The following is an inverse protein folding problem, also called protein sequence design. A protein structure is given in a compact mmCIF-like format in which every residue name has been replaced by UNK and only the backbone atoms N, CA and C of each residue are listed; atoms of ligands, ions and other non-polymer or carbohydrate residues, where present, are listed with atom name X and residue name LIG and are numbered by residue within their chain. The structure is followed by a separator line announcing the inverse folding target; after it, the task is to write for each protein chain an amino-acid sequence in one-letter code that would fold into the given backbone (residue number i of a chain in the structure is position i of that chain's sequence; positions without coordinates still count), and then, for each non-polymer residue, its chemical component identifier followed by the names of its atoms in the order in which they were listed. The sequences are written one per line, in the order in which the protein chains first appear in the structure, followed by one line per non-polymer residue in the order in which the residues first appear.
data_IF_173875134615
#
_entry.id   IF_173875134615
#
_cell.length_a   1.000
_cell.length_b   1.000
_cell.length_c   1.000
_cell.angle_alpha   90.00
_cell.angle_beta   90.00
_cell.angle_gamma   90.00
#
_symmetry.space_group_name_H-M   'P 1'
#
loop_
_entity.id
_entity.type
_entity.pdbx_description
1 polymer ?
#
# COMPACT_ATOMS: atom_id res chain seq x y z
N UNK A 1 -15.96 6.98 -5.02
CA UNK A 1 -16.39 6.47 -3.91
C UNK A 1 -17.61 6.74 -3.71
N UNK A 2 -18.48 6.02 -3.31
CA UNK A 2 -19.51 6.28 -3.10
C UNK A 2 -20.24 6.51 -1.54
N UNK A 3 -20.55 7.46 -1.10
CA UNK A 3 -21.40 7.51 0.24
C UNK A 3 -22.89 7.68 -0.40
N UNK A 4 -23.89 6.64 0.36
CA UNK A 4 -24.86 6.47 0.70
C UNK A 4 -25.37 7.63 1.96
N UNK A 5 -26.84 8.59 1.32
CA UNK A 5 -27.31 8.99 2.38
C UNK A 5 -28.77 8.01 2.85
N UNK A 6 -28.86 8.45 4.22
CA UNK A 6 -30.27 7.61 4.63
C UNK A 6 -31.33 8.29 4.30
N UNK A 7 -32.50 7.95 3.80
CA UNK A 7 -33.82 8.53 4.45
C UNK A 7 -33.95 9.60 5.48
N UNK A 8 -32.48 9.41 6.51
CA UNK A 8 -32.81 10.34 7.86
C UNK A 8 -32.03 11.54 7.70
N UNK A 9 -31.46 11.95 6.58
CA UNK A 9 -29.67 12.42 6.33
C UNK A 9 -28.53 12.43 6.48
N UNK A 10 -28.78 10.88 7.07
CA UNK A 10 -27.52 10.02 8.05
C UNK A 10 -26.41 9.83 6.54
N UNK A 11 -25.48 10.41 6.43
CA UNK A 11 -24.07 9.80 6.15
C UNK A 11 -23.45 8.27 6.26
N UNK A 12 -23.98 7.16 5.25
CA UNK A 12 -23.23 5.81 5.22
C UNK A 12 -22.24 6.07 4.11
N UNK A 13 -20.84 5.09 5.00
CA UNK A 13 -19.80 4.59 3.93
C UNK A 13 -19.11 3.43 4.12
N UNK A 14 -19.12 3.03 3.13
CA UNK A 14 -18.86 1.55 3.18
C UNK A 14 -17.56 1.34 2.31
N UNK A 15 -16.40 0.31 3.16
CA UNK A 15 -15.32 0.22 2.33
C UNK A 15 -14.42 -1.07 2.45
N UNK A 16 -13.72 -1.48 1.31
CA UNK A 16 -12.89 -2.79 1.86
C UNK A 16 -11.98 -1.99 2.72
N UNK A 17 -11.56 -3.08 3.52
CA UNK A 17 -9.95 -2.84 4.29
C UNK A 17 -8.96 -3.51 4.08
N UNK A 18 -8.31 -3.31 3.44
CA UNK A 18 -7.45 -4.26 2.74
C UNK A 18 -5.53 -4.32 3.74
N UNK A 19 -6.02 -3.74 4.96
CA UNK A 19 -4.97 -4.27 5.52
C UNK A 19 -5.76 -4.03 7.23
N UNK A 20 -5.67 -5.09 8.00
CA UNK A 20 -6.10 -4.89 9.70
C UNK A 20 -5.12 -3.64 10.39
N UNK A 21 -3.88 -3.26 9.73
CA UNK A 21 -2.71 -2.24 10.90
C UNK A 21 -3.33 -1.08 10.00
N UNK A 22 -3.26 -0.21 10.87
CA UNK A 22 -3.63 1.38 10.98
C UNK A 22 -1.72 2.00 10.65
N UNK A 23 -1.01 1.81 9.94
CA UNK A 23 0.11 2.53 9.44
C UNK A 23 0.02 3.80 10.07
N UNK A 24 0.43 4.14 11.22
CA UNK A 24 1.21 5.51 11.49
C UNK A 24 2.57 6.05 10.74
N UNK A 25 2.43 6.53 9.95
CA UNK A 25 3.62 6.96 9.13
C UNK A 25 3.67 8.55 10.06
N UNK A 26 4.79 8.67 10.71
CA UNK A 26 5.50 9.42 11.04
C UNK A 26 6.53 9.92 9.81
N UNK A 27 6.16 10.72 8.66
CA UNK A 27 7.01 11.16 8.19
C UNK A 27 8.63 11.78 8.42
N UNK A 28 9.49 11.28 8.47
CA UNK A 28 10.81 11.94 8.93
C UNK A 28 10.74 13.18 7.64
N UNK A 29 10.93 14.53 8.19
CA UNK A 29 11.07 15.42 6.96
C UNK A 29 12.60 16.44 7.17
N UNK A 30 13.57 15.30 7.52
CA UNK A 30 15.01 16.08 6.87
C UNK A 30 15.92 14.99 6.53
N UNK A 31 16.32 14.58 5.35
CA UNK A 31 17.22 14.14 4.65
C UNK A 31 18.29 15.01 3.82
N UNK A 32 19.14 15.65 4.41
CA UNK A 32 19.95 16.46 3.94
C UNK A 32 20.80 15.86 2.83
N UNK A 33 20.71 15.89 1.79
CA UNK A 33 21.54 15.58 0.38
C UNK A 33 23.10 16.14 0.78
N UNK A 34 24.03 15.30 1.01
CA UNK A 34 25.28 15.95 1.10
C UNK A 34 25.65 16.29 -0.74
N UNK A 35 26.29 17.99 -0.78
CA UNK A 35 26.39 18.25 -1.54
C UNK A 35 28.06 16.89 -2.30
N UNK A 36 27.90 16.71 -3.59
CA UNK A 36 28.19 15.40 -4.32
C UNK A 36 28.78 16.66 -5.22
N UNK A 37 30.17 17.30 -4.95
CA UNK A 37 31.12 17.92 -5.89
C UNK A 37 32.22 16.93 -6.29
N UNK A 38 32.19 17.11 -7.65
CA UNK A 38 32.87 15.45 -8.65
C UNK A 38 34.55 16.75 -8.74
N UNK A 39 35.18 16.83 -8.15
CA UNK A 39 36.31 17.32 -8.45
C UNK A 39 37.05 17.10 -10.42
N UNK A 40 36.83 17.96 -10.70
CA UNK A 40 37.81 17.24 -12.24
C UNK A 40 39.43 17.63 -12.00
N UNK A 41 39.99 16.50 -11.87
CA UNK A 41 41.17 16.47 -11.74
C UNK A 41 42.27 15.25 -12.69
N UNK A 42 43.18 16.31 -13.82
CA UNK A 42 43.58 16.09 -14.97
C UNK A 42 45.11 15.20 -14.03
N UNK A 43 45.35 15.27 -13.11
CA UNK A 43 46.91 14.69 -12.60
C UNK A 43 46.86 13.34 -12.01
N UNK A 44 48.39 12.62 -12.52
CA UNK A 44 48.39 11.38 -12.48
C UNK A 44 47.41 11.15 -10.75
N UNK A 45 47.77 11.65 -9.67
CA UNK A 45 47.59 11.37 -8.35
C UNK A 45 45.20 10.64 -8.28
N UNK A 46 45.23 12.19 -9.30
CA UNK A 46 43.49 11.45 -9.19
C UNK A 46 42.89 10.64 -10.35
N UNK A 47 43.65 10.24 -10.87
CA UNK A 47 43.33 9.17 -12.01
C UNK A 47 43.76 7.69 -11.02
N UNK A 48 44.27 7.40 -10.03
CA UNK A 48 44.61 6.57 -9.31
C UNK A 48 43.69 6.27 -8.70
N UNK A 49 43.77 7.23 -7.77
CA UNK A 49 42.45 7.65 -7.07
C UNK A 49 40.92 7.09 -7.36
N UNK A 50 40.63 7.80 -8.87
CA UNK A 50 39.71 7.56 -9.70
C UNK A 50 39.59 5.45 -9.82
N UNK A 51 40.51 4.95 -10.11
CA UNK A 51 40.37 3.91 -10.08
C UNK A 51 40.68 2.94 -9.26
N UNK A 52 40.94 3.18 -7.72
CA UNK A 52 40.97 2.88 -6.39
C UNK A 52 39.47 3.05 -6.06
N UNK A 53 38.87 4.27 -6.16
CA UNK A 53 37.50 4.34 -5.73
C UNK A 53 36.64 3.42 -6.64
N UNK A 54 36.49 3.22 -8.35
CA UNK A 54 35.89 2.12 -8.92
C UNK A 54 36.27 1.39 -8.64
N UNK A 55 37.37 0.63 -8.25
CA UNK A 55 37.53 -1.05 -7.69
C UNK A 55 36.68 -1.28 -6.37
N UNK A 56 36.72 -0.39 -5.41
CA UNK A 56 36.16 -0.44 -4.31
C UNK A 56 34.50 -0.39 -4.86
N UNK A 57 33.97 0.82 -5.55
CA UNK A 57 32.50 0.76 -5.76
C UNK A 57 32.03 -0.64 -6.64
N UNK A 58 32.86 -1.20 -7.65
CA UNK A 58 32.04 -2.13 -8.12
C UNK A 58 31.19 -3.22 -7.17
N UNK A 59 32.80 -3.84 -6.40
CA UNK A 59 31.67 -4.87 -5.14
C UNK A 59 30.80 -4.73 -4.52
N UNK A 60 30.49 -3.00 -4.25
CA UNK A 60 29.11 -1.87 -3.55
C UNK A 60 28.06 -2.33 -4.43
N UNK A 61 28.54 -1.64 -5.45
CA UNK A 61 27.50 -1.93 -6.77
C UNK A 61 26.70 -3.39 -7.57
N UNK A 62 27.70 -4.38 -7.57
CA UNK A 62 27.21 -5.69 -7.88
C UNK A 62 26.47 -6.14 -6.52
N UNK A 63 26.88 -5.82 -5.25
CA UNK A 63 25.93 -5.93 -3.92
C UNK A 63 24.21 -5.18 -3.92
N UNK A 64 24.79 -4.07 -4.65
CA UNK A 64 23.28 -3.05 -4.32
C UNK A 64 22.50 -3.81 -5.24
N UNK A 65 22.93 -3.91 -6.82
CA UNK A 65 22.22 -4.67 -8.08
C UNK A 65 21.29 -6.33 -7.43
N UNK A 66 22.49 -7.21 -6.78
CA UNK A 66 21.48 -8.31 -6.63
C UNK A 66 20.80 -8.05 -4.99
N UNK A 67 20.59 -6.95 -3.68
CA UNK A 67 19.85 -6.62 -3.47
C UNK A 67 18.63 -5.80 -3.77
N UNK A 68 18.42 -4.87 -5.05
CA UNK A 68 17.81 -4.40 -5.89
C UNK A 68 17.11 -5.50 -6.58
N UNK A 69 17.39 -6.75 -7.33
CA UNK A 69 16.65 -8.17 -8.32
C UNK A 69 16.14 -8.43 -7.03
N UNK A 70 16.22 -8.96 -5.60
CA UNK A 70 15.88 -9.29 -4.44
C UNK A 70 15.02 -8.68 -4.07
N UNK A 71 14.61 -7.44 -3.61
CA UNK A 71 13.64 -6.48 -3.69
C UNK A 71 12.64 -6.28 -5.19
N UNK A 72 13.16 -6.64 -6.03
CA UNK A 72 12.51 -6.77 -7.14
C UNK A 72 11.58 -8.32 -6.96
N UNK A 73 12.04 -9.30 -6.67
CA UNK A 73 11.44 -10.25 -6.67
C UNK A 73 10.37 -10.37 -5.61
N UNK A 74 10.85 -9.94 -4.83
CA UNK A 74 9.96 -10.28 -3.45
C UNK A 74 8.66 -8.78 -3.76
N UNK A 75 8.75 -7.81 -5.01
CA UNK A 75 7.79 -6.79 -5.71
C UNK A 75 6.99 -7.48 -6.36
N UNK A 76 7.38 -8.16 -7.32
CA UNK A 76 6.72 -9.39 -7.84
C UNK A 76 5.54 -10.23 -7.06
N UNK A 77 6.46 -10.91 -6.17
CA UNK A 77 5.49 -11.84 -5.31
C UNK A 77 4.85 -11.43 -4.52
N UNK A 78 4.53 -10.02 -4.13
CA UNK A 78 3.09 -9.26 -4.18
C UNK A 78 2.33 -9.39 -4.76
N UNK A 79 2.26 -8.99 -5.55
CA UNK A 79 0.85 -9.47 -6.74
C UNK A 79 0.51 -10.48 -7.09
N UNK A 80 1.58 -11.67 -7.36
CA UNK A 80 1.10 -12.60 -7.37
C UNK A 80 0.63 -13.68 -6.02
N UNK A 81 1.03 -12.89 -4.69
CA UNK A 81 0.18 -13.33 -3.48
C UNK A 81 -0.53 -12.84 -3.21
N UNK A 82 -0.82 -11.21 -3.48
CA UNK A 82 -2.81 -11.31 -3.78
C UNK A 82 -3.76 -11.75 -4.61
N UNK A 83 -3.01 -12.16 -6.11
CA UNK A 83 -3.56 -12.93 -6.89
C UNK A 83 -3.61 -14.25 -6.07
N UNK A 84 -2.92 -15.29 -5.36
CA UNK A 84 -2.77 -16.25 -5.27
C UNK A 84 -3.98 -16.22 -3.77
N UNK A 85 -4.09 -14.83 -2.89
CA UNK A 85 -4.82 -15.00 -1.74
C UNK A 85 -6.01 -14.62 -2.34
N UNK A 86 -6.50 -14.05 -3.77
CA UNK A 86 -7.91 -13.70 -3.78
C UNK A 86 -8.21 -15.22 -4.39
N UNK A 87 -7.53 -15.87 -5.16
CA UNK A 87 -8.15 -17.02 -5.48
C UNK A 87 -8.41 -18.49 -4.52
N UNK A 88 -7.71 -18.75 -3.40
CA UNK A 88 -7.70 -19.57 -1.85
C UNK A 88 -8.24 -18.59 -1.28
N UNK A 89 -9.55 -17.75 -1.41
CA UNK A 89 -10.50 -17.86 -0.75
C UNK A 89 -10.53 -17.15 1.31
N UNK A 90 -9.53 -16.20 1.17
CA UNK A 90 -9.38 -15.76 2.43
C UNK A 90 -10.57 -14.28 2.52
N UNK A 91 -11.00 -14.20 3.70
CA UNK A 91 -12.63 -13.31 3.49
C UNK A 91 -11.56 -11.83 3.57
N UNK A 92 -12.65 -11.01 2.79
CA UNK A 92 -12.15 -9.74 3.02
C UNK A 92 -13.18 -8.71 4.03
N UNK A 93 -12.95 -8.20 4.47
CA UNK A 93 -13.14 -7.23 5.73
C UNK A 93 -13.99 -6.00 5.34
N UNK A 94 -15.24 -5.88 5.16
CA UNK A 94 -16.37 -4.74 4.73
C UNK A 94 -15.98 -4.26 5.97
N UNK A 95 -16.17 -3.21 6.08
CA UNK A 95 -16.19 -2.05 7.36
C UNK A 95 -17.35 -1.08 7.11
N UNK A 96 -18.43 -0.69 7.58
CA UNK A 96 -19.25 0.15 7.30
C UNK A 96 -19.63 1.18 8.38
N UNK A 97 -19.50 2.33 8.01
CA UNK A 97 -19.57 3.79 9.02
C UNK A 97 -20.61 4.04 9.12
N UNK A 98 -21.21 4.37 10.08
CA UNK A 98 -22.13 5.36 10.13
C UNK A 98 -21.66 6.75 10.95
N UNK A 99 -21.78 7.91 10.44
CA UNK A 99 -21.46 9.36 10.83
C UNK A 99 -19.63 9.11 11.83
N UNK A 100 -18.71 8.32 10.61
CA UNK A 100 -17.18 8.79 10.82
C UNK A 100 -16.99 7.48 12.18
N UNK A 101 -18.08 6.87 12.66
CA UNK A 101 -18.00 5.78 13.61
C UNK A 101 -18.28 4.02 12.88
N UNK A 102 -17.80 2.95 13.29
CA UNK A 102 -17.58 1.89 12.78
C UNK A 102 -18.75 0.99 13.51
N UNK A 103 -20.05 0.94 12.89
CA UNK A 103 -20.97 0.35 13.15
C UNK A 103 -21.28 -1.42 12.99
N UNK A 104 -20.72 -2.12 12.04
CA UNK A 104 -20.71 -3.65 11.61
C UNK A 104 -18.97 -3.90 10.72
N UNK A 105 -18.79 -4.73 11.13
CA UNK A 105 -17.76 -5.74 10.77
C UNK A 105 -18.40 -6.66 9.63
N UNK A 106 -17.77 -7.06 8.19
CA UNK A 106 -18.15 -8.57 7.70
C UNK A 106 -17.48 -8.82 7.11
N UNK A 107 -17.15 -10.33 7.28
CA UNK A 107 -15.94 -10.74 6.38
C UNK A 107 -16.87 -11.49 5.20
N UNK A 108 -16.13 -11.32 3.93
CA UNK A 108 -16.97 -12.06 2.84
C UNK A 108 -15.87 -12.62 1.69
N UNK A 109 -15.92 -13.16 1.61
CA UNK A 109 -15.06 -14.36 1.00
C UNK A 109 -15.15 -14.21 -0.81
N UNK A 110 -14.18 -13.63 -1.69
CA UNK A 110 -14.25 -13.83 -3.32
C UNK A 110 -14.50 -11.92 -3.50
N UNK A 111 -13.90 -11.79 -4.46
CA UNK A 111 -13.90 -10.57 -5.15
C UNK A 111 -15.28 -9.95 -5.27
N UNK A 112 -15.82 -11.27 -6.40
CA UNK A 112 -17.78 -10.96 -7.04
C UNK A 112 -18.57 -10.57 -6.15
N UNK A 113 -18.40 -11.45 -4.97
CA UNK A 113 -19.49 -12.03 -3.63
C UNK A 113 -19.28 -10.58 -3.04
N UNK A 114 -18.05 -9.50 -2.97
CA UNK A 114 -17.64 -8.53 -1.93
C UNK A 114 -18.80 -7.46 -2.43
N UNK A 115 -18.72 -7.34 -3.97
CA UNK A 115 -19.39 -6.18 -4.82
C UNK A 115 -20.61 -6.40 -4.38
N UNK A 116 -20.90 -7.86 -4.95
CA UNK A 116 -22.26 -7.87 -4.88
C UNK A 116 -22.73 -7.27 -3.30
N UNK A 117 -22.37 -7.79 -2.65
CA UNK A 117 -22.96 -7.67 -1.12
C UNK A 117 -22.59 -5.80 -0.78
N UNK A 118 -21.22 -5.50 -1.05
CA UNK A 118 -21.87 -3.61 -0.95
C UNK A 118 -22.39 -2.86 -1.35
N UNK A 119 -23.19 -3.47 -2.80
CA UNK A 119 -23.95 -2.72 -3.57
C UNK A 119 -25.65 -3.46 -2.82
N UNK A 120 -25.66 -4.18 -2.42
CA UNK A 120 -27.06 -4.72 -1.33
C UNK A 120 -26.82 -3.99 -0.42
N UNK A 121 -25.96 -3.70 0.36
CA UNK A 121 -25.53 -2.85 1.69
C UNK A 121 -26.26 -1.66 1.57
N UNK A 122 -25.56 -1.23 0.58
CA UNK A 122 -26.06 0.44 -0.22
C UNK A 122 -27.68 0.71 -0.73
N UNK A 123 -28.02 -0.50 -1.32
CA UNK A 123 -29.62 -0.51 -1.35
C UNK A 123 -30.24 -0.70 -0.19
N UNK A 124 -30.13 -1.65 0.89
CA UNK A 124 -30.73 -1.24 2.21
C UNK A 124 -30.77 -0.14 2.62
N UNK A 125 -29.36 0.44 2.72
CA UNK A 125 -29.71 1.53 3.73
C UNK A 125 -29.88 2.77 2.61
N UNK A 126 -29.80 3.12 1.55
CA UNK A 126 -31.04 3.58 0.67
C UNK A 126 -32.93 3.73 0.64
N UNK A 127 -33.09 2.49 1.01
CA UNK A 127 -34.12 2.22 1.45
C UNK A 127 -34.81 2.46 2.64
N UNK A 128 -34.13 3.32 3.75
CA UNK A 128 -33.90 3.37 4.41
C UNK A 128 -33.96 2.37 5.95
N UNK A 129 -33.80 0.83 5.48
CA UNK A 129 -33.59 -0.38 6.29
C UNK A 129 -32.18 -0.40 7.31
N UNK A 130 -32.11 0.88 7.80
CA UNK A 130 -31.02 1.02 8.41
C UNK A 130 -31.10 -0.17 9.74
N UNK A 131 -29.46 -0.69 9.81
CA UNK A 131 -29.07 -1.80 10.73
C UNK A 131 -29.92 -1.25 11.80
N UNK A 132 -30.75 -1.50 12.55
CA UNK A 132 -31.38 -1.35 13.99
C UNK A 132 -30.54 -2.06 14.55
N UNK A 133 -29.45 -1.96 15.01
CA UNK A 133 -28.83 -2.74 16.08
C UNK A 133 -27.73 -1.64 17.20
#
# INVERSE_FOLDING_TARGET
MASVLDPEGVKWTVRRRWLPWRPRRKMPDDWGFGDTSVSDGDDIISIVLNIALVVLLIPALVLALLVAAEFLLLLLLLPLWVLARSLFGTPWIIVIRRDHKVVGEEAVRGWDATNARIDQIKSFIASGAALRR
#
